data_IF_074260442845
#
_entry.id   IF_074260442845
#
_cell.length_a   1.000
_cell.length_b   1.000
_cell.length_c   1.000
_cell.angle_alpha   90.00
_cell.angle_beta   90.00
_cell.angle_gamma   90.00
#
_symmetry.space_group_name_H-M   'P 1'
#
loop_
_entity.id
_entity.type
_entity.pdbx_description
1 polymer ?
#
# COMPACT_ATOMS: atom_id res chain seq x y z
N UNK A 1 -1.30 13.19 7.41
CA UNK A 1 -0.18 11.95 7.10
C UNK A 1 1.12 12.49 5.85
N UNK A 2 2.28 12.16 6.55
CA UNK A 2 3.14 12.90 5.46
C UNK A 2 4.33 11.75 5.50
N UNK A 3 4.81 11.80 4.34
CA UNK A 3 5.95 11.10 4.01
C UNK A 3 7.51 11.83 3.75
N UNK A 4 7.26 12.83 2.93
CA UNK A 4 8.31 13.79 2.69
C UNK A 4 9.16 14.44 4.27
N UNK A 5 10.21 14.32 4.19
CA UNK A 5 10.42 15.00 4.85
C UNK A 5 10.65 16.93 5.06
N UNK A 6 10.98 17.31 3.67
CA UNK A 6 10.55 18.75 3.84
C UNK A 6 9.32 19.23 3.86
N UNK A 7 8.23 18.66 3.97
CA UNK A 7 6.82 19.12 4.43
C UNK A 7 6.66 18.66 5.82
N UNK A 8 7.23 17.50 6.13
CA UNK A 8 6.73 17.22 7.85
C UNK A 8 7.77 18.41 8.54
N UNK A 9 9.13 18.78 7.95
CA UNK A 9 10.11 20.00 8.96
C UNK A 9 9.07 21.33 8.39
N UNK A 10 8.38 22.13 7.10
CA UNK A 10 7.49 22.51 7.01
C UNK A 10 6.29 22.69 8.01
N UNK A 11 5.79 21.66 8.30
CA UNK A 11 4.35 21.20 9.02
C UNK A 11 4.82 21.89 10.22
N UNK A 12 6.46 21.06 10.79
CA UNK A 12 6.65 20.75 12.60
C UNK A 12 6.94 22.64 13.05
N UNK A 13 7.70 23.23 11.62
CA UNK A 13 7.94 24.60 11.87
C UNK A 13 6.33 25.49 11.95
N UNK A 14 5.88 25.64 11.07
CA UNK A 14 4.31 26.63 11.14
C UNK A 14 2.83 26.54 11.28
N UNK A 15 3.36 24.93 12.06
CA UNK A 15 2.22 23.94 12.48
C UNK A 15 1.91 23.19 13.43
N UNK A 16 2.84 23.26 14.86
CA UNK A 16 3.45 23.05 15.62
C UNK A 16 2.72 22.21 16.34
N UNK A 17 0.65 22.35 16.47
CA UNK A 17 -0.35 21.83 17.02
C UNK A 17 -0.68 20.93 16.22
N UNK A 18 -0.24 20.82 14.73
CA UNK A 18 -0.51 19.58 14.28
C UNK A 18 -0.30 18.22 14.47
N UNK A 19 -1.53 17.38 14.26
CA UNK A 19 -0.53 15.76 14.82
C UNK A 19 -0.24 15.05 13.83
N UNK A 20 1.20 15.04 13.65
CA UNK A 20 1.67 14.67 12.70
C UNK A 20 2.12 13.16 12.32
N UNK A 21 1.49 12.49 11.50
CA UNK A 21 1.27 11.03 11.07
C UNK A 21 2.09 10.60 9.77
N UNK A 22 3.34 9.57 10.08
CA UNK A 22 4.52 9.34 9.58
C UNK A 22 3.59 8.02 8.31
N UNK A 23 3.53 8.85 7.00
CA UNK A 23 3.07 7.11 5.80
C UNK A 23 4.08 6.15 6.08
N UNK A 24 3.23 5.37 5.49
CA UNK A 24 3.55 3.87 5.17
C UNK A 24 4.95 4.14 3.59
N UNK A 25 4.59 5.42 3.09
CA UNK A 25 5.75 5.89 2.00
C UNK A 25 7.03 6.21 2.69
N UNK A 26 7.16 6.51 4.51
CA UNK A 26 8.04 7.18 4.74
C UNK A 26 9.05 5.60 5.05
N UNK A 27 9.03 4.31 4.89
CA UNK A 27 9.57 3.03 5.37
C UNK A 27 10.50 2.91 6.85
N UNK A 28 9.92 3.65 7.20
CA UNK A 28 9.91 3.05 9.10
C UNK A 28 9.32 1.81 9.30
N UNK A 29 10.26 0.88 9.52
CA UNK A 29 9.92 -0.39 9.70
C UNK A 29 11.01 -0.88 11.12
N UNK A 30 11.36 0.11 12.13
CA UNK A 30 12.24 -0.11 12.98
C UNK A 30 11.81 1.05 14.00
N UNK A 31 11.59 0.85 15.40
CA UNK A 31 11.66 1.62 16.90
C UNK A 31 12.50 3.27 16.21
N UNK A 32 14.01 2.88 15.67
CA UNK A 32 14.84 3.37 16.10
C UNK A 32 14.96 4.58 14.76
N UNK A 33 14.13 3.82 13.58
CA UNK A 33 13.78 4.94 12.79
C UNK A 33 12.40 5.87 12.64
N UNK A 34 11.65 4.87 13.31
CA UNK A 34 10.05 6.07 14.25
C UNK A 34 10.54 6.74 15.04
N UNK A 35 11.45 6.97 15.96
CA UNK A 35 12.40 7.62 17.01
C UNK A 35 12.47 8.79 16.48
N UNK A 36 13.81 8.00 15.26
CA UNK A 36 13.86 9.53 14.57
C UNK A 36 13.24 10.62 14.05
N UNK A 37 12.04 10.05 13.13
CA UNK A 37 10.88 10.91 12.56
C UNK A 37 10.24 11.56 14.01
N UNK A 38 9.90 11.33 15.15
CA UNK A 38 9.52 11.73 16.21
C UNK A 38 10.12 13.13 16.79
N UNK A 39 11.51 12.46 16.63
CA UNK A 39 12.41 13.46 17.48
C UNK A 39 12.57 14.85 16.13
N UNK A 40 12.87 14.77 15.09
CA UNK A 40 13.29 15.49 14.04
C UNK A 40 11.65 16.29 13.57
N UNK A 41 10.81 15.72 13.83
CA UNK A 41 9.22 16.20 13.16
C UNK A 41 8.46 16.56 14.05
N UNK A 42 8.29 15.84 15.16
CA UNK A 42 7.24 15.97 16.43
C UNK A 42 5.43 14.70 15.99
N UNK A 43 6.25 13.52 15.26
CA UNK A 43 5.44 12.61 14.52
C UNK A 43 4.81 11.92 15.72
N UNK A 44 3.92 11.95 16.03
CA UNK A 44 3.15 11.15 16.98
C UNK A 44 2.14 9.20 16.58
N UNK A 45 2.53 9.74 15.18
CA UNK A 45 1.89 8.10 14.46
C UNK A 45 2.48 8.10 13.49
N UNK A 46 2.40 6.31 13.31
CA UNK A 46 3.61 5.80 12.42
C UNK A 46 2.98 4.50 11.44
N UNK A 47 2.36 4.68 10.53
CA UNK A 47 1.95 3.38 9.43
C UNK A 47 2.96 2.57 9.25
N UNK A 48 2.90 1.05 9.64
CA UNK A 48 3.54 0.32 9.43
C UNK A 48 3.51 -0.49 7.74
N UNK A 49 4.53 -0.69 7.41
CA UNK A 49 4.12 -1.52 6.54
C UNK A 49 3.69 -2.77 6.63
N UNK A 50 3.28 -3.65 5.18
CA UNK A 50 2.93 -4.77 5.74
C UNK A 50 3.28 -5.87 5.63
N UNK A 51 4.92 -5.57 5.92
CA UNK A 51 6.12 -6.57 5.98
C UNK A 51 6.51 -7.04 6.95
N UNK A 52 5.87 -6.58 7.97
CA UNK A 52 6.31 -6.87 9.38
C UNK A 52 5.40 -7.97 10.05
N UNK A 53 6.03 -8.97 10.73
CA UNK A 53 5.07 -9.96 11.22
C UNK A 53 4.41 -9.75 12.63
N UNK A 54 3.76 -10.06 13.23
CA UNK A 54 3.18 -9.36 14.67
C UNK A 54 4.04 -9.31 15.85
N UNK A 55 5.26 -10.60 15.90
CA UNK A 55 6.29 -10.27 16.87
C UNK A 55 7.19 -8.87 16.53
N UNK A 56 7.59 -8.84 15.84
CA UNK A 56 8.21 -7.21 14.77
C UNK A 56 7.50 -6.37 15.32
N UNK A 57 5.74 -6.09 14.90
CA UNK A 57 5.13 -5.24 15.72
C UNK A 57 5.08 -4.93 16.74
N UNK A 58 4.88 -6.19 17.76
CA UNK A 58 4.89 -6.20 19.05
C UNK A 58 6.53 -5.55 19.52
N UNK A 59 7.66 -5.37 18.94
CA UNK A 59 8.79 -4.95 19.48
C UNK A 59 8.91 -3.79 19.04
N UNK A 60 8.15 -3.43 17.62
CA UNK A 60 8.46 -1.74 17.32
C UNK A 60 7.55 -1.00 18.78
N UNK A 61 6.01 -1.64 18.54
CA UNK A 61 5.58 -0.75 19.47
C UNK A 61 6.27 -0.77 21.30
N UNK A 62 7.09 -1.91 21.79
CA UNK A 62 7.55 -1.77 23.05
C UNK A 62 8.89 -0.70 23.31
N UNK A 63 8.88 -0.40 21.90
CA UNK A 63 10.14 0.50 21.79
C UNK A 63 9.92 1.85 21.78
N UNK A 64 8.70 2.66 21.21
CA UNK A 64 8.13 3.72 20.62
C UNK A 64 7.71 4.19 21.32
N UNK A 65 7.07 5.45 21.74
CA UNK A 65 6.03 6.21 22.23
C UNK A 65 4.98 6.40 21.34
N UNK A 66 5.74 6.59 20.20
CA UNK A 66 5.01 7.08 19.24
C UNK A 66 3.45 5.66 18.56
N UNK A 67 2.61 6.38 18.65
CA UNK A 67 1.39 5.43 18.20
C UNK A 67 1.57 4.22 16.83
N UNK A 68 1.32 3.26 17.20
CA UNK A 68 1.12 2.16 15.69
C UNK A 68 0.45 2.75 15.25
N UNK A 69 0.28 2.51 13.92
CA UNK A 69 -0.82 2.21 12.83
C UNK A 69 -0.57 0.70 11.78
N UNK A 70 -1.69 -0.08 11.68
CA UNK A 70 -1.40 -1.17 10.71
C UNK A 70 -2.46 -1.19 10.16
N UNK A 71 -2.03 -2.22 8.71
CA UNK A 71 -2.92 -2.69 8.06
C UNK A 71 -4.35 -3.85 8.35
N UNK A 72 -5.35 -3.73 8.16
CA UNK A 72 -6.40 -4.67 8.85
C UNK A 72 -7.14 -5.58 7.95
N UNK A 73 -7.19 -4.74 6.76
CA UNK A 73 -8.27 -5.20 5.37
C UNK A 73 -7.79 -4.17 4.30
N UNK A 74 -7.36 -5.19 3.05
CA UNK A 74 -7.62 -4.09 1.50
C UNK A 74 -7.00 -5.15 0.83
N UNK A 75 -6.07 -4.71 0.02
CA UNK A 75 -5.18 -5.01 -1.01
C UNK A 75 -3.77 -5.12 -0.32
N UNK A 76 -2.96 -5.73 -0.64
CA UNK A 76 -2.08 -6.48 -0.21
C UNK A 76 -0.93 -5.48 -1.43
N UNK A 77 0.39 -4.60 -1.14
CA UNK A 77 1.12 -4.08 -1.96
C UNK A 77 2.32 -4.62 -2.05
N UNK A 78 2.71 -5.13 -3.25
CA UNK A 78 4.32 -5.87 -3.80
C UNK A 78 5.07 -4.67 -3.45
N UNK A 79 5.01 -3.45 -3.34
CA UNK A 79 5.61 -2.35 -2.79
C UNK A 79 6.44 -2.45 -1.85
N UNK A 80 7.83 -2.29 -2.11
CA UNK A 80 8.95 -2.52 -1.36
C UNK A 80 9.14 -1.00 -0.84
N UNK A 81 9.21 -0.65 0.50
CA UNK A 81 9.47 0.87 0.63
C UNK A 81 8.96 1.79 0.58
N UNK A 82 7.51 1.75 -0.11
CA UNK A 82 6.73 2.26 -0.87
C UNK A 82 7.41 2.59 -2.42
N UNK A 83 8.03 2.09 -3.16
CA UNK A 83 8.90 2.07 -4.23
C UNK A 83 7.92 0.96 -4.70
N UNK A 84 7.01 1.39 -6.54
CA UNK A 84 6.71 0.72 -6.99
C UNK A 84 7.70 0.43 -8.20
N UNK A 85 8.62 -0.57 -8.49
CA UNK A 85 9.01 -0.31 -9.85
C UNK A 85 8.16 -0.82 -10.31
N UNK A 86 7.13 -2.23 -10.64
CA UNK A 86 6.58 -2.76 -11.48
C UNK A 86 5.53 -1.23 -12.51
N UNK A 87 4.95 -0.47 -11.68
CA UNK A 87 4.25 1.05 -12.32
C UNK A 87 4.85 1.97 -12.76
N UNK A 88 6.05 1.95 -11.96
CA UNK A 88 7.02 2.60 -12.98
C UNK A 88 7.65 2.46 -14.50
N UNK A 89 7.73 0.92 -14.18
CA UNK A 89 8.24 0.35 -15.73
C UNK A 89 7.25 0.51 -16.93
N UNK A 90 5.52 0.21 -16.12
CA UNK A 90 5.10 0.07 -17.11
C UNK A 90 4.25 1.52 -17.70
N UNK A 91 3.99 2.05 -16.63
CA UNK A 91 3.40 3.56 -16.87
C UNK A 91 4.70 4.84 -17.01
N UNK A 92 5.75 4.58 -16.60
CA UNK A 92 6.71 6.02 -16.12
C UNK A 92 6.73 6.86 -15.11
N UNK A 93 5.16 6.74 -14.08
CA UNK A 93 4.69 7.19 -12.73
C UNK A 93 5.02 6.18 -11.95
N UNK A 94 5.54 6.25 -11.09
CA UNK A 94 5.78 5.66 -9.65
C UNK A 94 5.03 6.10 -8.67
N UNK A 95 4.07 5.52 -7.94
CA UNK A 95 3.00 5.99 -6.92
C UNK A 95 4.04 6.68 -5.34
N UNK A 96 5.15 6.31 -5.48
CA UNK A 96 5.62 7.07 -4.43
C UNK A 96 5.71 8.74 -4.62
N UNK A 97 5.79 9.25 -6.20
CA UNK A 97 6.07 10.59 -6.48
C UNK A 97 4.42 11.01 -7.21
N UNK A 98 3.68 10.14 -7.65
CA UNK A 98 2.95 10.97 -7.98
C UNK A 98 1.47 10.09 -7.77
N UNK A 99 1.36 9.22 -6.44
CA UNK A 99 0.48 9.05 -5.74
C UNK A 99 -0.25 7.83 -6.27
N UNK A 100 -0.25 7.34 -7.28
CA UNK A 100 -0.98 6.55 -8.25
C UNK A 100 -0.43 5.03 -8.87
N UNK A 101 -0.46 3.81 -8.72
CA UNK A 101 -0.27 2.65 -9.26
C UNK A 101 -0.32 2.89 -10.95
N UNK A 102 -1.54 3.05 -11.15
CA UNK A 102 -2.14 3.01 -12.37
C UNK A 102 -2.86 4.69 -12.78
N UNK A 103 -2.24 5.25 -13.56
CA UNK A 103 -2.70 6.54 -13.95
C UNK A 103 -3.94 6.32 -14.44
N UNK A 104 -4.94 7.24 -14.36
CA UNK A 104 -6.01 6.96 -15.70
C UNK A 104 -5.68 7.64 -16.92
N UNK A 105 -5.30 7.93 -17.22
CA UNK A 105 -4.53 8.20 -18.15
C UNK A 105 -3.98 7.13 -19.41
N UNK A 106 -3.25 5.91 -18.11
CA UNK A 106 -2.38 4.49 -19.22
C UNK A 106 -3.80 3.66 -19.09
N UNK A 107 -5.00 3.79 -18.09
CA UNK A 107 -5.99 2.72 -18.53
C UNK A 107 -6.36 2.94 -19.45
N UNK A 108 -7.04 1.59 -20.29
CA UNK A 108 -7.75 1.12 -21.37
C UNK A 108 -9.05 -0.32 -21.03
N UNK A 109 -10.21 0.33 -21.41
CA UNK A 109 -10.57 -1.10 -21.33
C UNK A 109 -11.39 -1.11 -22.91
N UNK A 110 -11.60 -2.53 -23.51
CA UNK A 110 -11.51 -2.91 -24.69
C UNK A 110 -12.78 -4.35 -24.44
N UNK A 111 -13.25 -4.13 -25.68
CA UNK A 111 -14.59 -4.93 -25.61
C UNK A 111 -13.44 -6.32 -27.03
N UNK A 112 -13.46 -7.29 -26.78
CA UNK A 112 -13.13 -8.34 -27.18
C UNK A 112 -13.55 -9.30 -27.80
N UNK A 113 -13.39 -9.99 -28.78
CA UNK A 113 -14.72 -11.50 -28.98
C UNK A 113 -14.03 -12.49 -27.96
N UNK A 114 -13.13 -12.33 -26.88
CA UNK A 114 -12.60 -13.09 -26.05
C UNK A 114 -13.25 -12.80 -24.57
N UNK A 115 -14.01 -11.54 -24.33
CA UNK A 115 -14.50 -10.74 -23.37
C UNK A 115 -13.70 -9.57 -23.02
N UNK A 116 -14.15 -8.86 -22.23
CA UNK A 116 -13.35 -7.19 -21.77
C UNK A 116 -12.44 -7.78 -21.41
N UNK A 117 -11.26 -6.40 -22.14
CA UNK A 117 -9.54 -6.51 -21.60
C UNK A 117 -9.47 -5.10 -20.49
N UNK A 118 -8.80 -5.19 -19.67
CA UNK A 118 -8.09 -4.56 -19.08
C UNK A 118 -6.37 -3.98 -19.15
N UNK A 119 -6.43 -3.05 -19.54
CA UNK A 119 -5.25 -2.63 -19.77
C UNK A 119 -4.28 -1.58 -19.42
N UNK A 120 -3.35 -0.96 -18.95
CA UNK A 120 -1.88 -0.38 -18.19
C UNK A 120 -1.07 0.00 -19.17
N UNK A 121 -0.82 1.17 -20.00
CA UNK A 121 0.23 1.61 -20.74
C UNK A 121 0.35 0.13 -22.00
N UNK A 122 -1.07 -0.02 -22.50
CA UNK A 122 -0.57 -1.05 -23.48
C UNK A 122 -0.65 -2.83 -23.30
N UNK A 123 -0.05 -2.85 -21.97
CA UNK A 123 0.33 -4.25 -21.08
C UNK A 123 -1.28 -5.10 -20.81
N UNK A 124 -1.44 -5.71 -21.23
CA UNK A 124 -3.07 -6.75 -20.77
C UNK A 124 -3.09 -7.01 -19.06
N UNK A 125 -3.64 -6.13 -18.85
CA UNK A 125 -3.88 -7.00 -16.99
C UNK A 125 -4.41 -7.92 -16.61
N UNK A 126 -5.37 -7.79 -17.55
CA UNK A 126 -7.05 -9.24 -16.96
C UNK A 126 -7.89 -8.82 -18.31
N UNK A 127 -8.14 -10.03 -18.69
CA UNK A 127 -9.42 -10.53 -19.25
C UNK A 127 -10.28 -11.05 -18.52
N UNK A 128 -11.61 -10.18 -18.83
CA UNK A 128 -13.27 -10.64 -17.78
C UNK A 128 -14.12 -11.43 -18.43
N UNK A 129 -14.88 -12.17 -18.27
CA UNK A 129 -15.68 -12.83 -18.53
C UNK A 129 -17.27 -12.48 -18.55
N UNK A 130 -18.06 -12.49 -19.40
CA UNK A 130 -19.82 -11.74 -19.22
C UNK A 130 -20.05 -11.88 -17.86
N UNK A 131 -20.37 -10.69 -17.17
CA UNK A 131 -21.09 -10.52 -15.58
C UNK A 131 -19.83 -10.61 -15.15
N UNK A 132 -18.59 -11.03 -14.87
CA UNK A 132 -17.59 -10.61 -14.21
C UNK A 132 -17.42 -9.71 -13.79
N UNK A 133 -16.79 -9.11 -12.57
CA UNK A 133 -16.74 -7.64 -11.93
C UNK A 133 -15.53 -7.38 -12.64
N UNK A 134 -15.37 -6.48 -13.16
CA UNK A 134 -13.89 -5.97 -13.58
C UNK A 134 -12.85 -4.75 -12.87
N UNK A 135 -11.80 -5.05 -12.02
CA UNK A 135 -11.30 -4.39 -11.01
C UNK A 135 -10.40 -3.15 -11.71
N UNK A 136 -10.02 -2.10 -10.80
CA UNK A 136 -9.04 -1.38 -11.33
C UNK A 136 -7.75 -1.97 -12.20
N UNK A 137 -7.41 -1.53 -13.19
CA UNK A 137 -6.44 -2.44 -13.85
C UNK A 137 -4.98 -2.07 -12.68
N UNK A 138 -4.01 -3.16 -12.20
CA UNK A 138 -3.25 -2.24 -11.79
C UNK A 138 -2.67 -3.84 -11.60
N UNK A 139 -1.20 -3.22 -12.17
CA UNK A 139 -0.41 -4.26 -12.50
C UNK A 139 -0.08 -5.55 -11.56
N UNK A 140 0.09 -5.28 -10.34
CA UNK A 140 0.63 -6.41 -9.53
C UNK A 140 -1.03 -7.12 -8.94
N UNK A 141 -2.07 -7.12 -9.69
CA UNK A 141 -3.50 -7.89 -9.26
C UNK A 141 -3.81 -7.95 -10.76
N UNK A 142 -2.98 -8.30 -11.62
CA UNK A 142 -3.11 -8.77 -12.99
C UNK A 142 -3.31 -10.09 -13.19
N UNK A 143 -3.99 -11.00 -13.92
CA UNK A 143 -3.88 -12.02 -14.37
C UNK A 143 -2.99 -12.63 -15.71
N UNK A 144 -1.80 -12.96 -15.33
CA UNK A 144 -0.85 -12.99 -16.53
C UNK A 144 -1.01 -14.67 -17.02
N UNK A 145 -0.36 -14.78 -18.05
CA UNK A 145 0.22 -16.23 -18.35
C UNK A 145 1.80 -16.32 -18.26
N UNK A 146 1.69 -17.53 -17.52
CA UNK A 146 3.28 -18.36 -16.94
C UNK A 146 3.07 -19.64 -17.14
N UNK A 147 4.37 -19.86 -17.95
CA UNK A 147 4.90 -20.95 -18.42
C UNK A 147 3.42 -22.01 -18.63
N UNK A 148 2.87 -22.86 -18.09
CA UNK A 148 1.60 -23.51 -18.26
C UNK A 148 0.44 -23.03 -17.73
N UNK A 149 0.48 -22.21 -17.12
CA UNK A 149 -0.77 -21.67 -16.56
C UNK A 149 -1.47 -20.33 -17.31
N UNK A 150 -2.55 -20.04 -17.51
CA UNK A 150 -2.63 -19.16 -18.26
C UNK A 150 -4.02 -18.17 -17.53
N UNK A 151 -3.58 -17.21 -17.51
CA UNK A 151 -5.06 -16.13 -16.65
C UNK A 151 -4.92 -16.44 -15.18
N UNK A 152 -3.89 -16.50 -14.66
CA UNK A 152 -3.80 -17.07 -13.25
C UNK A 152 -3.01 -15.51 -12.47
N UNK A 153 -3.05 -15.12 -11.12
CA UNK A 153 -2.67 -14.56 -10.48
C UNK A 153 -1.26 -14.64 -10.31
N UNK A 154 -0.30 -14.04 -11.13
CA UNK A 154 1.11 -14.36 -10.86
C UNK A 154 2.07 -13.61 -9.94
N UNK A 155 1.13 -12.74 -9.29
CA UNK A 155 1.87 -11.65 -8.36
C UNK A 155 0.88 -11.94 -7.25
N UNK A 156 -0.30 -10.95 -7.07
CA UNK A 156 -1.05 -10.81 -6.37
C UNK A 156 -2.55 -11.19 -6.55
N UNK A 157 -3.35 -12.10 -5.15
CA UNK A 157 -4.58 -11.82 -5.89
C UNK A 157 -5.83 -10.72 -5.33
N UNK A 158 -6.41 -10.70 -5.76
CA UNK A 158 -7.27 -9.40 -5.32
C UNK A 158 -7.91 -9.37 -3.93
N UNK A 159 -7.56 -10.96 -3.38
CA UNK A 159 -8.60 -11.17 -1.68
C UNK A 159 -7.06 -11.12 -0.67
N UNK A 160 -6.02 -10.34 -0.83
CA UNK A 160 -5.09 -11.40 0.10
C UNK A 160 -4.71 -10.24 1.66
N UNK A 161 -5.01 -9.07 1.95
CA UNK A 161 -5.26 -9.23 2.99
C UNK A 161 -6.71 -9.10 4.31
N UNK A 162 -7.09 -9.98 4.68
CA UNK A 162 -8.02 -9.64 5.72
C UNK A 162 -7.09 -10.18 7.28
N UNK A 163 -6.60 -9.84 7.98
CA UNK A 163 -6.07 -9.54 9.22
C UNK A 163 -7.24 -9.40 10.42
N UNK A 164 -8.39 -9.27 10.19
CA UNK A 164 -9.60 -8.67 11.19
C UNK A 164 -9.52 -9.71 12.70
N UNK A 165 -9.42 -11.22 12.19
CA UNK A 165 -9.38 -12.31 13.09
C UNK A 165 -8.02 -12.01 14.19
N UNK A 166 -7.39 -11.17 13.68
CA UNK A 166 -5.96 -10.93 13.86
C UNK A 166 -6.11 -9.65 15.18
N UNK A 167 -7.05 -8.96 14.79
CA UNK A 167 -8.02 -7.93 15.68
C UNK A 167 -7.72 -8.04 17.01
N UNK A 168 -8.13 -9.15 17.76
CA UNK A 168 -7.82 -8.86 19.41
C UNK A 168 -6.29 -8.79 19.83
N UNK A 169 -5.30 -9.69 19.05
CA UNK A 169 -4.17 -9.28 19.25
C UNK A 169 -3.11 -8.18 19.05
N UNK A 170 -3.87 -7.57 18.05
CA UNK A 170 -3.26 -6.37 17.53
C UNK A 170 -3.24 -5.37 18.51
N UNK A 171 -4.58 -5.44 19.25
CA UNK A 171 -5.41 -4.52 20.34
C UNK A 171 -4.20 -4.70 21.32
N UNK A 172 -4.27 -6.13 21.86
CA UNK A 172 -3.45 -6.35 23.07
C UNK A 172 -1.74 -5.95 22.96
N UNK A 173 -1.21 -5.75 21.83
CA UNK A 173 -0.14 -5.58 21.46
C UNK A 173 0.08 -4.22 21.54
N UNK A 174 -0.77 -2.99 21.91
CA UNK A 174 -0.86 -2.08 21.70
C UNK A 174 -1.35 -1.36 20.42
N UNK A 175 -1.35 -1.76 19.13
CA UNK A 175 -1.70 -1.19 18.18
C UNK A 175 -2.95 -0.44 18.08
N UNK A 176 -2.98 1.21 18.19
CA UNK A 176 -3.61 2.16 18.22
C UNK A 176 -5.10 2.81 17.00
N UNK A 177 -4.37 2.28 15.80
CA UNK A 177 -5.40 2.26 14.80
C UNK A 177 -4.90 0.99 13.62
N UNK A 178 -6.12 0.65 12.92
CA UNK A 178 -6.08 -0.16 11.73
C UNK A 178 -6.52 0.81 10.94
N UNK A 179 -5.83 0.30 9.74
CA UNK A 179 -6.25 1.34 8.23
C UNK A 179 -6.95 -0.20 7.30
N UNK A 180 -8.03 0.65 6.95
CA UNK A 180 -9.34 -0.46 6.17
C UNK A 180 -8.52 0.24 4.81
N UNK A 181 -8.16 -0.63 3.65
CA UNK A 181 -7.80 -0.17 2.46
C UNK A 181 -9.17 0.01 1.76
N UNK A 182 -9.86 0.29 1.45
CA UNK A 182 -10.94 0.15 0.32
C UNK A 182 -10.65 -1.00 -1.13
N UNK A 183 -11.65 -2.14 -1.18
CA UNK A 183 -11.12 -2.50 -2.45
C UNK A 183 -12.24 -1.53 -3.68
N UNK A 184 -10.54 -1.32 -4.55
CA UNK A 184 -10.91 -0.42 -5.41
C UNK A 184 -11.83 -1.87 -6.59
N UNK A 185 -13.62 -1.94 -6.91
CA UNK A 185 -14.30 -1.91 -7.23
C UNK A 185 -14.88 -1.59 -8.34
#
# INVERSE_FOLDING_TARGET
>A
ILADPGLMQYAAQHHPQLRLHLSVQGSATSADAINFYREQFGVVRAVLPRVLSMEQVRRVIDRTPVEIEVFGFGSLCVMVEGRCALSSYVTGESPNTHGVCSPPKAVRWQETPKGLESRLNGVLIDRYAPGENAGYPTLCKGRFDVAEDTNYYAIEEPTSLNTLELLPELMKIGVRAVKIEGRQR
#
